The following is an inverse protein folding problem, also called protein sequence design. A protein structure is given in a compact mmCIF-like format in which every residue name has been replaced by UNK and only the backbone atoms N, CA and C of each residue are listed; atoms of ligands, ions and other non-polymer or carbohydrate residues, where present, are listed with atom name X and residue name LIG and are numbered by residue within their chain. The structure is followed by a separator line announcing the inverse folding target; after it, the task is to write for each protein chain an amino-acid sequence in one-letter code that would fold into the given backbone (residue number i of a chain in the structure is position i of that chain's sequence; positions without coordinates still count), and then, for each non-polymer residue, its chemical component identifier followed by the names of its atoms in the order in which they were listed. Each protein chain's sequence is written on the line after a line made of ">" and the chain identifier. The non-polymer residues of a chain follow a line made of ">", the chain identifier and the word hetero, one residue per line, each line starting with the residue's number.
data_IF_360997593539
#
_entry.id   IF_360997593539
#
_cell.length_a   1.000
_cell.length_b   1.000
_cell.length_c   1.000
_cell.angle_alpha   90.00
_cell.angle_beta   90.00
_cell.angle_gamma   90.00
#
_symmetry.space_group_name_H-M   'P 1'
#
loop_
_entity.id
_entity.type
_entity.pdbx_description
1 polymer ?
#
# COMPACT_ATOMS: atom_id res chain seq x y z
N UNK A 1 -1.12 -10.35 -0.35
CA UNK A 1 -1.04 -10.75 -1.38
C UNK A 1 -1.10 -9.82 -2.99
N UNK A 2 -0.76 -8.37 -2.79
CA UNK A 2 -0.53 -7.05 -3.46
C UNK A 2 1.11 -7.35 -3.94
N UNK A 3 1.79 -7.47 -2.67
CA UNK A 3 3.00 -7.95 -3.30
C UNK A 3 3.59 -9.00 -4.56
N UNK A 4 2.51 -10.00 -3.84
CA UNK A 4 3.09 -11.62 -4.42
C UNK A 4 2.17 -11.49 -6.05
N UNK A 5 1.20 -10.79 -6.62
CA UNK A 5 0.39 -10.40 -7.65
C UNK A 5 2.26 -9.60 -8.32
N UNK A 6 2.31 -8.43 -7.65
CA UNK A 6 3.04 -7.80 -8.59
C UNK A 6 4.46 -8.23 -8.82
N UNK A 7 4.91 -9.18 -7.65
CA UNK A 7 6.37 -9.88 -7.83
C UNK A 7 6.07 -11.09 -9.20
N UNK A 8 4.93 -11.82 -9.00
CA UNK A 8 4.77 -12.76 -9.97
C UNK A 8 4.57 -11.80 -11.15
N UNK A 9 4.06 -11.06 -11.15
CA UNK A 9 3.69 -10.25 -12.89
C UNK A 9 5.30 -9.98 -13.28
N UNK A 10 6.01 -9.32 -12.41
CA UNK A 10 7.48 -9.43 -12.99
C UNK A 10 7.82 -10.20 -13.56
N UNK A 11 8.10 -11.63 -12.80
CA UNK A 11 8.84 -12.52 -13.20
C UNK A 11 8.11 -13.10 -14.38
N UNK A 12 6.64 -13.43 -14.51
CA UNK A 12 6.32 -13.71 -16.00
C UNK A 12 6.85 -12.79 -17.24
N UNK A 13 6.54 -11.66 -16.92
CA UNK A 13 7.34 -10.74 -17.64
C UNK A 13 8.80 -10.89 -17.85
N UNK A 14 9.33 -10.69 -16.87
CA UNK A 14 10.61 -11.73 -17.32
C UNK A 14 11.11 -13.17 -18.20
N UNK A 15 10.10 -14.04 -18.53
CA UNK A 15 10.07 -15.50 -18.91
C UNK A 15 10.10 -16.35 -17.83
N UNK A 16 9.97 -16.10 -16.89
CA UNK A 16 9.55 -17.16 -15.97
C UNK A 16 8.29 -17.85 -15.85
N UNK A 17 8.61 -19.07 -16.15
CA UNK A 17 6.64 -19.46 -15.54
C UNK A 17 6.70 -19.91 -14.10
N UNK A 18 5.38 -20.00 -14.13
CA UNK A 18 4.17 -20.07 -12.73
C UNK A 18 3.68 -20.72 -12.86
N UNK A 19 3.56 -22.15 -12.12
CA UNK A 19 2.32 -23.01 -11.93
C UNK A 19 1.09 -21.94 -11.76
N UNK A 20 0.09 -22.88 -12.53
CA UNK A 20 -1.49 -22.14 -13.00
C UNK A 20 -1.72 -22.15 -11.26
N UNK A 21 -1.99 -22.96 -10.56
CA UNK A 21 -2.67 -23.13 -9.15
C UNK A 21 -1.51 -22.19 -8.35
N UNK A 22 -0.16 -21.70 -8.39
CA UNK A 22 0.39 -20.60 -7.48
C UNK A 22 0.19 -19.65 -8.04
N UNK A 23 -0.01 -19.09 -9.36
CA UNK A 23 -0.57 -17.99 -10.08
C UNK A 23 -1.29 -16.48 -9.42
N UNK A 24 -1.41 -15.74 -8.84
CA UNK A 24 -2.11 -14.41 -8.71
C UNK A 24 -3.10 -14.09 -9.52
N UNK A 25 -4.05 -14.67 -9.88
CA UNK A 25 -4.82 -13.97 -11.21
C UNK A 25 -5.60 -12.80 -11.03
N UNK A 26 -6.17 -11.96 -11.53
CA UNK A 26 -7.23 -11.34 -11.74
C UNK A 26 -8.34 -11.34 -12.73
N UNK A 27 -7.99 -12.29 -13.54
CA UNK A 27 -8.74 -12.73 -14.25
C UNK A 27 -9.97 -12.72 -14.37
N UNK A 28 -11.19 -12.05 -15.30
CA UNK A 28 -12.97 -12.40 -14.87
C UNK A 28 -12.95 -12.27 -14.03
N UNK A 29 -12.55 -11.42 -12.65
CA UNK A 29 -12.53 -11.21 -11.33
C UNK A 29 -13.40 -9.40 -10.84
N UNK A 30 -13.97 -9.43 -10.09
CA UNK A 30 -13.86 -8.01 -9.21
C UNK A 30 -12.42 -8.41 -7.98
N UNK A 31 -12.14 -6.92 -8.44
CA UNK A 31 -10.91 -6.70 -7.67
C UNK A 31 -11.29 -5.47 -6.56
N UNK A 32 -11.03 -6.04 -5.54
CA UNK A 32 -10.28 -4.53 -4.53
C UNK A 32 -9.11 -4.10 -3.97
N UNK A 33 -8.59 -3.15 -4.13
CA UNK A 33 -7.65 -2.86 -4.02
C UNK A 33 -7.42 -1.75 -2.53
N UNK A 34 -7.20 -2.29 -1.54
CA UNK A 34 -6.76 -1.14 -0.41
C UNK A 34 -5.29 -0.57 0.14
N UNK A 35 -5.75 0.49 -0.06
CA UNK A 35 -4.82 1.73 0.25
C UNK A 35 -4.65 2.76 -1.35
N UNK A 36 -4.28 3.78 -1.10
CA UNK A 36 -4.30 4.92 -1.71
C UNK A 36 -2.99 5.24 -2.72
N UNK A 37 -1.90 4.24 -2.22
CA UNK A 37 -0.21 4.85 -2.60
C UNK A 37 0.19 4.43 -4.00
N UNK A 38 1.63 4.04 -4.27
CA UNK A 38 1.62 3.95 -5.41
C UNK A 38 1.46 2.51 -5.48
N UNK A 39 1.52 1.15 -4.53
CA UNK A 39 1.74 -0.08 -4.77
C UNK A 39 -0.01 -0.48 -5.21
N UNK A 40 -0.89 0.84 -4.61
CA UNK A 40 -2.47 0.23 -5.10
C UNK A 40 -2.48 0.63 -6.53
N UNK A 41 -1.85 1.40 -6.89
CA UNK A 41 -1.61 2.42 -8.39
C UNK A 41 -1.08 1.28 -9.04
N UNK A 42 -0.19 0.28 -8.93
CA UNK A 42 0.39 -0.51 -9.31
C UNK A 42 -0.71 -2.37 -9.60
N UNK A 43 -1.12 -2.36 -8.03
CA UNK A 43 -2.38 -3.38 -8.26
C UNK A 43 -3.26 -3.00 -9.20
N UNK A 44 -4.06 -1.61 -9.67
CA UNK A 44 -4.83 -1.60 -10.24
C UNK A 44 -4.62 -1.91 -11.79
N UNK A 45 -3.06 -1.28 -12.13
CA UNK A 45 -2.99 -1.47 -13.29
C UNK A 45 -2.23 -3.15 -13.93
N UNK A 46 -1.90 -3.56 -12.66
CA UNK A 46 -1.62 -5.04 -13.10
C UNK A 46 -3.11 -5.54 -13.29
N UNK A 47 -4.26 -5.70 -12.41
CA UNK A 47 -5.34 -6.20 -12.36
C UNK A 47 -5.97 -5.64 -13.74
N UNK A 48 -6.01 -4.53 -14.24
CA UNK A 48 -6.38 -4.72 -15.77
C UNK A 48 -5.86 -4.80 -17.02
N UNK A 49 -4.10 -5.50 -16.71
CA UNK A 49 -3.42 -6.09 -18.04
C UNK A 49 -3.74 -7.70 -17.27
N UNK A 50 -4.30 -8.30 -16.71
CA UNK A 50 -4.21 -9.76 -16.55
C UNK A 50 -5.87 -9.73 -16.86
N UNK A 51 -6.52 -8.38 -16.94
CA UNK A 51 -8.13 -9.10 -17.69
C UNK A 51 -8.90 -9.11 -16.34
N UNK A 52 -8.98 -8.40 -15.70
CA UNK A 52 -10.08 -8.22 -14.57
C UNK A 52 -11.32 -8.05 -14.71
N UNK A 53 -12.42 -8.19 -14.11
CA UNK A 53 -13.57 -7.56 -14.52
C UNK A 53 -13.97 -6.02 -14.23
N UNK A 54 -13.66 -5.91 -12.97
CA UNK A 54 -13.83 -4.59 -12.02
C UNK A 54 -12.57 -4.16 -11.16
N UNK A 55 -12.30 -3.03 -11.24
CA UNK A 55 -11.81 -2.74 -9.63
C UNK A 55 -11.95 -1.55 -9.13
N UNK A 56 -12.09 -1.78 -8.02
CA UNK A 56 -12.32 -0.73 -7.17
C UNK A 56 -11.38 -0.48 -5.97
N UNK A 57 -10.82 0.57 -5.87
CA UNK A 57 -9.99 1.01 -4.68
C UNK A 57 -10.37 1.61 -3.19
N UNK A 58 -10.31 1.05 -2.58
CA UNK A 58 -10.84 2.56 -1.58
C UNK A 58 -9.65 2.40 -0.33
N UNK A 59 -9.98 3.70 0.42
CA UNK A 59 -8.91 4.19 0.81
C UNK A 59 -9.99 4.76 2.50
N UNK A 60 -9.07 4.44 3.35
CA UNK A 60 -9.72 4.82 4.92
C UNK A 60 -9.34 6.44 4.90
N UNK A 61 -8.38 6.94 4.84
CA UNK A 61 -8.28 8.99 4.54
C UNK A 61 -9.48 9.27 3.65
N UNK A 62 -9.53 10.01 4.01
CA UNK A 62 -10.76 11.20 3.16
C UNK A 62 -9.58 11.49 1.37
N UNK A 63 -10.56 12.03 0.84
CA UNK A 63 -10.30 12.21 -0.43
C UNK A 63 -9.37 13.43 -0.23
N UNK A 64 -8.13 13.57 -0.81
CA UNK A 64 -7.11 14.71 -0.98
C UNK A 64 -7.46 15.56 -1.83
N UNK A 65 -7.37 17.05 -1.57
CA UNK A 65 -7.77 17.54 -2.08
C UNK A 65 -7.08 17.76 -3.72
N UNK A 66 -7.84 18.15 -4.83
CA UNK A 66 -7.44 18.57 -6.29
C UNK A 66 -6.63 19.11 -6.72
N UNK A 67 -5.18 19.54 -7.14
CA UNK A 67 -4.75 20.23 -7.27
C UNK A 67 -3.10 20.36 -7.00
N UNK A 68 -2.32 21.05 -7.47
CA UNK A 68 -0.93 20.80 -6.82
C UNK A 68 -0.48 21.33 -5.42
N UNK A 69 -1.26 22.24 -5.22
CA UNK A 69 -0.89 22.75 -3.87
C UNK A 69 -1.78 21.88 -2.63
N UNK A 70 -1.43 21.80 -1.83
CA UNK A 70 -2.09 21.59 -0.21
C UNK A 70 -1.94 22.39 0.67
N UNK A 71 -2.92 23.56 1.25
CA UNK A 71 -3.28 24.70 1.66
C UNK A 71 -2.65 24.37 3.44
N UNK A 72 -2.68 22.87 3.73
CA UNK A 72 -2.86 22.67 4.88
C UNK A 72 -1.16 22.06 5.18
N UNK A 73 -0.25 21.89 4.02
CA UNK A 73 0.84 21.44 4.56
C UNK A 73 1.64 22.17 3.20
N UNK A 74 2.47 23.63 3.27
CA UNK A 74 2.86 23.88 2.32
C UNK A 74 4.31 23.79 2.10
N UNK A 75 4.31 24.28 1.14
CA UNK A 75 6.16 24.43 0.97
C UNK A 75 7.13 24.64 2.26
N UNK A 76 8.12 23.73 2.65
CA UNK A 76 8.62 22.53 2.26
C UNK A 76 7.88 21.30 2.44
N UNK A 77 6.98 21.42 3.17
CA UNK A 77 6.32 19.89 3.23
C UNK A 77 5.66 19.22 2.08
N UNK A 78 5.68 18.22 2.14
CA UNK A 78 5.13 17.10 1.12
C UNK A 78 3.08 17.10 0.81
N UNK A 79 3.13 18.13 -0.47
CA UNK A 79 1.47 18.00 -0.68
C UNK A 79 0.96 17.03 -0.63
N UNK A 80 -0.21 16.79 -0.06
CA UNK A 80 -1.38 15.49 -0.16
C UNK A 80 -2.33 16.16 -1.11
N UNK A 81 -1.77 15.94 -2.03
CA UNK A 81 -2.94 16.07 -3.28
C UNK A 81 -3.24 14.83 -3.78
N UNK A 82 -4.53 15.04 -4.68
CA UNK A 82 -4.74 13.40 -4.85
C UNK A 82 -4.17 13.49 -6.65
N UNK A 83 -3.51 12.25 -6.43
CA UNK A 83 -2.51 11.15 -7.40
C UNK A 83 -3.44 10.84 -8.29
N UNK A 84 -2.98 11.09 -9.56
CA UNK A 84 -4.11 10.11 -10.61
C UNK A 84 -2.65 9.63 -11.23
N UNK A 85 -2.27 8.29 -11.62
CA UNK A 85 -1.38 7.59 -12.20
C UNK A 85 -2.51 7.18 -13.21
N UNK A 86 -0.66 7.00 -13.82
CA UNK A 86 -1.29 5.58 -15.72
C UNK A 86 -2.51 4.93 -15.27
N UNK A 87 -2.11 4.00 -14.63
CA UNK A 87 -2.64 2.90 -13.97
C UNK A 87 -4.06 3.43 -13.53
N UNK A 88 -4.73 4.59 -12.64
CA UNK A 88 -6.11 4.91 -12.32
C UNK A 88 -6.93 5.39 -14.26
N UNK A 89 -6.00 5.72 -14.41
CA UNK A 89 -6.22 6.32 -16.20
C UNK A 89 -7.33 4.78 -16.68
N UNK A 90 -6.28 3.72 -16.65
CA UNK A 90 -6.93 2.40 -16.82
C UNK A 90 -8.43 2.32 -17.32
N UNK A 91 -9.01 2.71 -15.44
CA UNK A 91 -9.73 2.49 -15.46
C UNK A 91 -10.18 1.56 -13.71
N UNK A 92 -10.66 2.86 -13.10
CA UNK A 92 -10.68 2.06 -11.70
C UNK A 92 -11.52 3.11 -10.76
N UNK A 93 -12.82 2.35 -10.19
CA UNK A 93 -13.67 3.03 -8.98
C UNK A 93 -12.84 3.40 -7.47
N UNK A 94 -12.60 4.84 -7.42
CA UNK A 94 -12.03 5.00 -6.00
C UNK A 94 -13.21 5.54 -5.22
N UNK A 95 -13.03 4.95 -3.99
CA UNK A 95 -13.29 5.37 -2.69
C UNK A 95 -12.95 5.82 -1.40
N UNK A 96 -13.19 6.80 -0.86
CA UNK A 96 -12.15 7.53 0.17
C UNK A 96 -13.37 7.45 1.50
N UNK A 97 -12.74 7.40 2.65
CA UNK A 97 -13.52 7.34 3.87
C UNK A 97 -14.39 6.10 4.12
N UNK A 98 -13.63 5.37 3.56
CA UNK A 98 -14.21 3.21 3.60
C UNK A 98 -12.80 2.59 4.95
N UNK A 99 -13.51 2.46 6.09
CA UNK A 99 -12.94 1.25 6.16
C UNK A 99 -13.29 -0.06 6.57
N UNK A 100 -12.72 -1.08 6.07
CA UNK A 100 -13.00 -2.22 6.45
C UNK A 100 -12.89 -3.15 7.53
N UNK A 101 -14.24 -3.99 7.67
CA UNK A 101 -14.84 -4.66 8.75
C UNK A 101 -14.26 -5.96 8.78
N UNK A 102 -14.76 -6.76 7.93
CA UNK A 102 -14.29 -8.24 7.65
C UNK A 102 -14.31 -8.72 5.78
N UNK A 103 -13.53 -9.46 6.08
CA UNK A 103 -13.46 -10.42 4.52
C UNK A 103 -14.18 -11.36 4.69
N UNK A 104 -15.04 -11.57 3.79
CA UNK A 104 -16.69 -12.84 3.64
C UNK A 104 -16.24 -13.86 2.82
N UNK A 105 -16.02 -14.73 2.94
CA UNK A 105 -15.57 -16.01 2.35
C UNK A 105 -16.70 -17.25 2.52
N UNK A 106 -16.68 -17.91 1.07
CA UNK A 106 -17.14 -19.58 0.92
C UNK A 106 -16.66 -20.58 0.69
N UNK A 107 -16.74 -21.15 1.28
CA UNK A 107 -15.93 -23.09 0.59
C UNK A 107 -14.26 -22.39 0.49
N UNK A 108 -13.59 -21.81 1.82
CA UNK A 108 -12.15 -21.51 1.27
C UNK A 108 -11.70 -20.63 0.16
N UNK A 109 -12.70 -19.85 -0.63
CA UNK A 109 -12.52 -19.14 -1.50
C UNK A 109 -13.14 -17.38 -0.93
N UNK A 110 -12.84 -16.39 -0.92
CA UNK A 110 -13.39 -15.17 -1.28
C UNK A 110 -14.09 -14.89 -1.92
N UNK A 111 -15.42 -14.36 -1.33
CA UNK A 111 -17.04 -14.04 -1.58
C UNK A 111 -17.20 -12.54 -1.61
N UNK A 112 -16.49 -11.64 -0.70
CA UNK A 112 -16.81 -10.08 -0.69
C UNK A 112 -16.50 -9.62 0.31
N UNK A 113 -16.32 -8.14 0.80
CA UNK A 113 -15.69 -7.51 1.72
C UNK A 113 -17.06 -6.97 2.44
N UNK A 114 -17.32 -6.50 3.35
CA UNK A 114 -17.62 -5.80 4.68
C UNK A 114 -17.17 -4.42 4.57
N UNK A 115 -17.88 -3.81 4.21
CA UNK A 115 -17.44 -2.21 4.33
C UNK A 115 -18.02 -0.93 5.16
N UNK A 116 -17.12 -0.50 5.53
CA UNK A 116 -18.20 1.01 6.57
C UNK A 116 -17.43 2.05 5.97
N UNK A 117 -18.89 3.13 5.55
CA UNK A 117 -18.50 4.72 5.40
C UNK A 117 -18.08 5.02 6.74
N UNK A 118 -17.19 5.90 6.99
CA UNK A 118 -16.54 6.74 8.45
C UNK A 118 -16.55 8.28 7.34
N UNK A 119 -16.42 8.91 9.39
CA UNK A 119 -16.15 9.96 8.93
C UNK A 119 -15.18 10.25 9.81
N UNK A 120 -13.56 11.61 9.69
CA UNK A 120 -12.69 12.10 10.81
C UNK A 120 -13.69 13.16 11.45
N UNK A 121 -13.50 12.99 12.59
CA UNK A 121 -13.95 14.08 13.13
C UNK A 121 -12.81 14.59 14.07
N UNK A 122 -12.57 16.19 15.05
CA UNK A 122 -11.22 16.57 15.42
C UNK A 122 -11.77 15.58 16.78
N UNK A 123 -10.59 15.30 17.42
CA UNK A 123 -10.37 14.81 18.63
C UNK A 123 -10.56 16.07 19.62
N UNK A 124 -11.66 16.03 20.80
CA UNK A 124 -11.92 17.15 21.49
C UNK A 124 -10.53 17.31 22.42
N UNK A 125 -9.95 16.00 22.83
CA UNK A 125 -8.95 15.65 24.06
C UNK A 125 -7.61 16.08 23.29
N UNK A 126 -7.19 16.92 22.17
CA UNK A 126 -6.21 16.48 21.31
C UNK A 126 -5.77 15.80 20.66
N UNK A 127 -4.46 15.25 19.80
CA UNK A 127 -4.14 14.42 19.04
C UNK A 127 -4.55 14.29 17.57
N UNK A 128 -4.84 13.00 17.66
CA UNK A 128 -5.25 12.28 16.71
C UNK A 128 -6.70 12.63 16.00
N UNK A 129 -7.06 12.46 14.86
CA UNK A 129 -8.73 12.96 14.69
C UNK A 129 -9.18 11.47 14.96
N UNK A 130 -10.53 11.45 15.33
CA UNK A 130 -11.73 10.36 15.93
C UNK A 130 -12.06 9.87 14.68
N UNK A 131 -12.23 8.67 14.03
CA UNK A 131 -13.15 7.98 13.30
C UNK A 131 -14.40 7.69 13.56
N UNK A 132 -15.45 7.90 12.78
CA UNK A 132 -16.86 7.56 13.29
C UNK A 132 -17.54 6.91 12.11
N UNK A 133 -18.70 6.62 12.20
CA UNK A 133 -18.89 5.79 11.71
C UNK A 133 -20.20 6.65 10.76
N UNK A 134 -20.46 6.94 9.50
CA UNK A 134 -21.38 7.81 8.49
C UNK A 134 -21.53 6.83 7.63
N UNK A 135 -22.44 6.28 7.66
CA UNK A 135 -23.39 5.40 6.95
C UNK A 135 -23.74 3.72 7.40
N UNK A 136 -24.33 3.12 6.32
CA UNK A 136 -24.85 1.72 6.59
C UNK A 136 -23.47 0.69 6.41
N UNK A 137 -22.95 -0.33 6.56
CA UNK A 137 -22.69 -0.98 6.67
C UNK A 137 -22.74 -1.36 4.89
N UNK A 138 -21.76 -1.94 3.72
CA UNK A 138 -22.61 -2.64 2.78
C UNK A 138 -21.52 -3.62 2.80
N UNK A 139 -21.47 -4.20 1.92
CA UNK A 139 -21.07 -5.97 1.35
C UNK A 139 -20.49 -5.39 -0.53
N UNK A 140 -19.28 -5.18 -0.18
CA UNK A 140 -18.42 -5.38 -1.45
C UNK A 140 -18.54 -7.05 -2.72
N UNK A 141 -18.74 -7.52 -3.30
CA UNK A 141 -19.09 -9.08 -4.40
C UNK A 141 -17.86 -8.85 -4.74
N UNK A 142 -16.77 -9.28 -4.25
CA UNK A 142 -14.87 -9.14 -4.93
C UNK A 142 -14.41 -10.80 -4.55
N UNK A 143 -13.79 -10.88 -5.58
CA UNK A 143 -13.36 -12.71 -5.53
C UNK A 143 -11.75 -12.33 -5.24
N UNK A 144 -10.95 -11.01 -4.95
CA UNK A 144 -9.53 -10.96 -5.24
C UNK A 144 -9.28 -9.47 -4.32
N UNK A 145 -8.98 -9.53 -3.07
CA UNK A 145 -8.23 -8.43 -2.40
C UNK A 145 -7.02 -8.24 -2.39
N UNK A 146 -6.07 -7.19 -2.81
CA UNK A 146 -4.93 -6.93 -2.65
C UNK A 146 -4.63 -5.59 -1.38
N UNK A 147 -4.03 -5.99 -0.52
CA UNK A 147 -3.68 -5.26 0.35
C UNK A 147 -2.66 -4.02 0.50
N UNK A 148 -2.71 -3.02 -0.29
CA UNK A 148 -1.78 -2.14 -0.45
C UNK A 148 -1.83 -1.10 0.71
N UNK A 149 -1.78 -1.37 2.03
CA UNK A 149 -1.79 -0.19 3.19
C UNK A 149 -0.56 0.09 3.50
N UNK A 150 0.76 -0.33 2.97
CA UNK A 150 1.80 -0.09 3.18
C UNK A 150 2.39 -1.09 3.92
N UNK A 151 3.26 -0.89 5.55
CA UNK A 151 4.44 -1.84 5.90
C UNK A 151 4.63 -1.19 7.26
N UNK A 152 4.57 -2.51 7.96
CA UNK A 152 4.54 -2.60 9.32
C UNK A 152 6.57 -1.78 10.14
N UNK A 153 7.08 -3.05 9.12
CA UNK A 153 8.61 -2.54 9.46
C UNK A 153 9.20 -3.36 9.03
N UNK A 154 10.79 -3.27 8.35
CA UNK A 154 11.50 -4.19 8.39
C UNK A 154 11.72 -5.58 8.97
N UNK A 155 11.76 -6.96 8.52
CA UNK A 155 11.93 -7.94 9.32
C UNK A 155 13.33 -8.32 9.18
N UNK A 156 14.06 -7.81 10.28
CA UNK A 156 15.26 -8.45 10.34
C UNK A 156 15.80 -9.89 11.17
N UNK A 157 16.63 -10.67 10.89
CA UNK A 157 17.23 -11.93 11.33
C UNK A 157 18.18 -11.35 12.43
N UNK A 158 18.69 -12.03 12.62
CA UNK A 158 19.74 -11.64 14.45
C UNK A 158 21.29 -12.12 13.17
N UNK A 159 22.11 -10.88 12.92
CA UNK A 159 22.83 -10.63 12.05
C UNK A 159 24.39 -11.08 13.03
N UNK A 160 24.75 -11.42 12.26
CA UNK A 160 26.53 -11.46 12.66
C UNK A 160 27.11 -10.12 12.99
N UNK A 161 28.29 -10.62 13.97
CA UNK A 161 29.18 -9.28 14.23
C UNK A 161 29.78 -8.75 13.19
N UNK A 162 29.80 -7.55 13.37
CA UNK A 162 30.08 -6.71 12.14
C UNK A 162 29.58 -6.50 10.75
N UNK A 163 27.91 -7.34 10.79
CA UNK A 163 26.97 -6.76 9.81
C UNK A 163 26.55 -5.62 10.32
N UNK A 164 26.01 -4.64 9.22
CA UNK A 164 25.39 -3.17 9.75
C UNK A 164 23.95 -2.95 8.36
N UNK A 165 23.14 -2.50 8.93
CA UNK A 165 22.01 -2.43 8.17
C UNK A 165 21.44 -0.86 8.08
N UNK A 166 20.94 -0.74 6.69
CA UNK A 166 21.44 1.26 6.67
C UNK A 166 19.76 0.87 5.70
N UNK A 167 19.34 2.53 5.35
CA UNK A 167 18.32 2.68 4.55
C UNK A 167 16.91 2.02 4.91
N UNK A 168 16.05 2.01 3.59
CA UNK A 168 14.81 1.09 4.13
C UNK A 168 14.68 0.17 4.64
N UNK A 169 16.25 -1.03 4.36
CA UNK A 169 16.10 -2.13 5.31
C UNK A 169 16.27 -1.69 6.77
N UNK A 170 16.84 -0.77 7.51
CA UNK A 170 16.76 -0.53 8.42
C UNK A 170 15.67 0.32 9.52
N UNK A 171 14.88 1.19 8.37
CA UNK A 171 14.34 2.09 8.76
C UNK A 171 12.72 2.17 8.36
N UNK A 172 12.74 0.95 7.15
CA UNK A 172 11.35 0.78 6.56
C UNK A 172 11.39 1.76 5.51
N UNK A 173 10.69 1.66 4.45
CA UNK A 173 10.84 2.46 3.47
C UNK A 173 10.24 3.95 3.68
N UNK A 174 10.80 4.67 2.57
CA UNK A 174 10.79 6.23 3.18
C UNK A 174 11.39 6.73 2.03
N UNK A 175 11.58 8.40 2.06
CA UNK A 175 12.23 9.13 1.15
C UNK A 175 13.69 8.65 0.84
N UNK A 176 14.01 8.87 0.00
CA UNK A 176 15.70 8.55 -0.48
C UNK A 176 16.49 8.92 0.20
N UNK A 177 16.76 10.80 0.47
CA UNK A 177 16.98 11.38 1.15
C UNK A 177 17.38 11.14 2.82
N UNK A 178 16.74 10.43 3.55
CA UNK A 178 16.51 9.31 4.80
C UNK A 178 17.32 8.33 4.58
N UNK A 179 17.28 7.46 3.23
CA UNK A 179 17.98 6.54 2.97
C UNK A 179 19.45 6.95 3.19
N UNK A 180 19.90 8.17 2.43
CA UNK A 180 21.23 8.16 2.11
C UNK A 180 21.65 8.79 3.51
N UNK A 181 21.21 9.74 4.60
CA UNK A 181 21.22 10.01 5.91
C UNK A 181 21.95 8.66 6.71
N UNK A 182 21.00 7.54 6.42
CA UNK A 182 20.84 6.33 7.70
C UNK A 182 22.27 5.94 7.04
N UNK A 183 22.78 5.56 5.21
CA UNK A 183 24.26 5.13 4.88
C UNK A 183 25.39 6.03 5.54
N UNK A 184 25.23 7.02 6.14
CA UNK A 184 26.15 7.61 6.18
C UNK A 184 26.34 7.47 7.45
N UNK A 185 25.44 8.03 8.44
CA UNK A 185 25.52 7.53 9.86
C UNK A 185 26.12 5.87 10.16
N UNK A 186 25.50 5.15 9.38
CA UNK A 186 26.28 3.92 9.38
C UNK A 186 27.66 3.44 8.66
N UNK A 187 28.13 4.39 8.02
CA UNK A 187 29.03 3.83 7.65
C UNK A 187 30.95 4.79 8.58
N UNK A 188 30.04 5.78 9.66
CA UNK A 188 30.85 6.21 10.75
C UNK A 188 30.99 4.60 12.03
N UNK A 189 29.55 3.89 11.66
CA UNK A 189 29.85 2.59 12.36
C UNK A 189 30.66 1.62 12.28
N UNK A 190 30.74 1.91 11.07
CA UNK A 190 31.50 0.84 10.12
C UNK A 190 33.01 1.05 10.94
N UNK A 191 33.35 2.40 10.13
CA UNK A 191 34.76 2.94 10.47
C UNK A 191 35.49 2.71 11.84
N UNK A 192 34.66 3.26 13.19
CA UNK A 192 34.68 3.01 14.52
C UNK A 192 34.74 1.51 14.71
N UNK A 193 34.21 0.77 14.24
CA UNK A 193 33.83 -1.23 14.22
C UNK A 193 35.57 -1.49 13.80
N UNK A 194 36.03 -1.31 12.47
CA UNK A 194 36.79 -1.50 11.75
C UNK A 194 38.29 -0.90 12.75
N UNK A 195 37.97 0.45 13.55
CA UNK A 195 39.26 0.58 14.06
C UNK A 195 39.67 0.00 15.28
N UNK A 196 38.59 -0.79 15.85
CA UNK A 196 38.62 -1.63 16.97
C UNK A 196 39.48 -2.85 16.40
N UNK A 197 38.77 -3.17 15.38
CA UNK A 197 39.29 -4.89 14.99
C UNK A 197 40.85 -4.78 14.74
#
# INVERSE_FOLDING_TARGET
>A
LALELLSQQNRVLDGCEIAREDLVSCRDKDVLVIGGGDTGSDCIGTAHRQGCRSVTQIEIMPKPPVGPEDPANPWPGYPRTLKTTSSHEEGCTRRWNINTLEFVGKDGSLSGVRVQPIDWKPNPEGGRPLMVEAGEPELLDVQVVLLAMGFLKPQHPEYADGVFVAGDSANGASLVVRAMASGRDVALKVDEWLSRA
#
